data_IF_364580563030
#
_entry.id   IF_364580563030
#
_cell.length_a   1.000
_cell.length_b   1.000
_cell.length_c   1.000
_cell.angle_alpha   90.00
_cell.angle_beta   90.00
_cell.angle_gamma   90.00
#
_symmetry.space_group_name_H-M   'P 1'
#
loop_
_entity.id
_entity.type
_entity.pdbx_description
1 polymer ?
#
# COMPACT_ATOMS: atom_id res chain seq x y z
N UNK A 1 -13.17 15.26 5.24
CA UNK A 1 -12.09 15.08 5.65
C UNK A 1 -11.16 16.22 5.51
N UNK A 2 -10.39 16.70 6.84
CA UNK A 2 -10.19 17.71 6.71
C UNK A 2 -8.53 18.15 6.20
N UNK A 3 -7.95 18.61 4.64
CA UNK A 3 -6.79 18.54 4.36
C UNK A 3 -6.02 20.23 5.23
N UNK A 4 -4.66 19.39 5.62
CA UNK A 4 -3.63 20.44 6.39
C UNK A 4 -3.03 20.10 4.79
N UNK A 5 -2.05 21.15 4.51
CA UNK A 5 -0.63 21.78 4.22
C UNK A 5 0.36 22.04 4.88
N UNK A 6 1.43 21.61 4.82
CA UNK A 6 2.64 21.96 6.29
C UNK A 6 3.78 21.58 5.16
N UNK A 7 5.10 22.57 5.22
CA UNK A 7 6.11 22.81 4.65
C UNK A 7 6.61 21.17 4.86
N UNK A 8 7.37 21.18 3.60
CA UNK A 8 8.03 20.08 3.26
C UNK A 8 9.45 19.84 4.76
N UNK A 9 9.61 18.98 5.32
CA UNK A 9 10.69 19.01 6.14
C UNK A 9 11.51 20.29 6.94
N UNK A 10 10.47 21.44 6.92
CA UNK A 10 10.96 22.66 7.86
C UNK A 10 11.52 23.47 6.84
N UNK A 11 12.17 23.19 5.21
CA UNK A 11 12.81 23.54 4.60
C UNK A 11 12.68 25.22 4.06
N UNK A 12 11.48 25.62 3.71
CA UNK A 12 11.19 26.07 2.86
C UNK A 12 10.73 26.18 1.58
N UNK A 13 11.12 25.06 0.92
CA UNK A 13 11.14 24.94 -0.51
C UNK A 13 10.61 23.32 -0.93
N UNK A 14 8.84 23.61 -0.40
CA UNK A 14 7.80 22.85 -0.90
C UNK A 14 7.04 22.68 0.26
N UNK A 15 5.62 22.20 -0.28
CA UNK A 15 4.78 21.81 0.71
C UNK A 15 3.94 20.53 0.56
N UNK A 16 3.65 19.68 1.68
CA UNK A 16 3.37 18.05 1.92
C UNK A 16 1.96 18.33 2.18
N UNK A 17 0.69 17.57 1.58
CA UNK A 17 -0.56 17.15 2.36
C UNK A 17 -0.51 16.18 3.11
N UNK A 18 -1.31 16.44 4.52
CA UNK A 18 -2.05 15.34 5.04
C UNK A 18 -3.56 15.85 4.82
N UNK A 19 -4.26 14.20 4.55
CA UNK A 19 -5.84 13.64 4.95
C UNK A 19 -5.71 12.78 5.65
N UNK A 20 -6.98 12.53 6.57
CA UNK A 20 -7.46 11.81 7.29
C UNK A 20 -7.55 10.29 6.44
N UNK A 21 -7.19 8.65 5.91
CA UNK A 21 -7.44 8.33 5.39
C UNK A 21 -8.38 6.87 5.84
N UNK A 22 -9.75 6.98 5.07
CA UNK A 22 -11.01 6.40 5.37
C UNK A 22 -10.05 4.95 5.82
N UNK A 23 -11.38 4.55 7.02
CA UNK A 23 -11.26 3.34 7.72
C UNK A 23 -11.58 2.55 6.97
N UNK A 24 -11.31 1.68 5.40
CA UNK A 24 -11.91 1.29 4.68
C UNK A 24 -10.93 -0.27 4.46
N UNK A 25 -11.77 -1.38 3.63
CA UNK A 25 -10.67 -2.29 3.48
C UNK A 25 -9.94 -1.99 2.23
N UNK A 26 -8.52 -1.96 2.32
CA UNK A 26 -7.94 -2.03 1.36
C UNK A 26 -6.69 -2.93 0.38
N UNK A 27 -5.87 -2.77 -0.69
CA UNK A 27 -5.40 -3.64 -1.23
C UNK A 27 -4.32 -3.09 -1.54
N UNK A 28 -3.61 -3.52 -1.33
CA UNK A 28 -1.35 -3.12 -1.39
C UNK A 28 -1.16 -4.20 -2.56
N UNK A 29 -0.52 -3.50 -3.95
CA UNK A 29 -0.06 -3.93 -4.36
C UNK A 29 1.23 -3.61 -5.05
N UNK A 30 2.59 -4.62 -5.34
CA UNK A 30 4.21 -4.70 -6.07
C UNK A 30 3.84 -5.16 -6.96
N UNK A 31 4.80 -5.07 -8.06
CA UNK A 31 5.10 -6.01 -9.35
C UNK A 31 6.91 -5.60 -9.27
N UNK A 32 7.42 -6.85 -9.97
CA UNK A 32 8.51 -6.71 -9.87
C UNK A 32 9.05 -6.32 -11.41
N UNK A 33 10.49 -5.77 -11.73
CA UNK A 33 10.49 -5.01 -12.72
C UNK A 33 10.86 -6.19 -14.04
N UNK A 34 11.15 -7.48 -13.44
CA UNK A 34 10.67 -8.63 -15.37
C UNK A 34 9.26 -8.61 -15.25
N UNK A 35 8.23 -8.20 -15.21
CA UNK A 35 6.52 -8.24 -14.63
C UNK A 35 6.28 -9.94 -14.75
N UNK A 36 7.01 -10.79 -14.33
CA UNK A 36 6.56 -12.04 -14.05
C UNK A 36 5.64 -12.49 -12.98
N UNK A 37 6.40 -11.44 -11.50
CA UNK A 37 5.37 -11.31 -10.13
C UNK A 37 4.60 -10.28 -9.77
N UNK A 38 3.74 -10.29 -8.96
CA UNK A 38 3.32 -9.12 -8.20
C UNK A 38 2.72 -9.49 -6.87
N UNK A 39 2.88 -8.90 -5.72
CA UNK A 39 3.00 -9.15 -4.71
C UNK A 39 1.63 -8.72 -4.21
N UNK A 40 0.30 -9.07 -3.57
CA UNK A 40 -1.27 -8.88 -3.40
C UNK A 40 -0.96 -9.01 -1.84
N UNK A 41 -1.22 -8.21 -1.01
CA UNK A 41 -1.73 -8.12 0.45
C UNK A 41 -3.44 -7.09 0.50
N UNK A 42 -3.95 -7.99 1.52
CA UNK A 42 -5.60 -7.03 1.38
C UNK A 42 -5.64 -7.30 3.15
N UNK A 43 -5.77 -6.14 3.60
CA UNK A 43 -6.05 -5.72 4.61
C UNK A 43 -7.23 -4.36 5.07
N UNK A 44 -7.20 -3.86 6.37
CA UNK A 44 -8.21 -2.68 6.79
C UNK A 44 -7.64 -1.41 7.35
N UNK A 45 -7.52 -0.09 6.94
CA UNK A 45 -7.24 0.60 7.71
C UNK A 45 -6.89 0.87 8.66
N UNK A 46 -6.79 0.89 9.70
CA UNK A 46 -6.96 1.05 11.64
C UNK A 46 -6.95 2.74 11.66
N UNK A 47 -5.70 2.98 10.89
CA UNK A 47 -5.55 4.76 11.39
C UNK A 47 -4.83 5.26 10.39
N UNK A 48 -4.93 6.49 10.31
CA UNK A 48 -3.54 7.80 9.54
C UNK A 48 -3.13 8.93 11.09
N UNK A 49 -1.67 8.54 10.64
CA UNK A 49 -1.64 10.07 11.55
C UNK A 49 -0.40 10.83 10.53
N UNK A 50 -0.71 11.90 10.94
CA UNK A 50 0.30 13.29 10.44
C UNK A 50 1.68 13.01 10.72
N UNK A 51 2.46 12.83 10.49
CA UNK A 51 3.93 13.01 10.24
C UNK A 51 4.49 14.55 10.09
N UNK A 52 6.46 14.54 10.39
CA UNK A 52 7.38 14.99 10.16
C UNK A 52 7.91 14.73 8.70
N UNK A 53 8.47 13.68 8.97
CA UNK A 53 9.14 13.01 7.53
C UNK A 53 7.99 12.35 6.73
N UNK A 54 7.42 11.54 7.22
CA UNK A 54 6.29 10.76 6.34
C UNK A 54 5.17 11.24 6.63
N UNK A 55 4.14 12.71 5.43
CA UNK A 55 3.37 13.65 5.72
C UNK A 55 2.01 12.45 6.41
N UNK A 56 1.99 11.49 5.30
CA UNK A 56 0.65 10.26 5.53
C UNK A 56 1.11 9.35 5.85
N UNK A 57 1.11 9.05 7.58
CA UNK A 57 1.64 7.27 7.89
C UNK A 57 -0.09 6.49 8.36
N UNK A 58 0.00 5.34 7.01
CA UNK A 58 -1.27 4.70 7.11
C UNK A 58 -0.71 3.20 8.33
N UNK A 59 -1.49 3.09 8.88
CA UNK A 59 -1.59 2.00 9.92
C UNK A 59 -2.80 0.83 8.99
N UNK A 60 -2.53 -0.12 8.76
CA UNK A 60 -2.93 -1.42 8.22
C UNK A 60 -2.96 -2.57 9.20
N UNK A 61 -4.03 -3.08 9.67
CA UNK A 61 -4.11 -4.10 9.61
C UNK A 61 -4.18 -5.42 8.73
N UNK A 62 -3.66 -5.72 8.67
CA UNK A 62 -3.06 -6.77 7.21
C UNK A 62 -3.96 -8.00 7.66
N UNK A 63 -4.63 -8.61 6.94
CA UNK A 63 -5.31 -10.06 6.30
C UNK A 63 -4.31 -10.79 6.13
N UNK A 64 -3.87 -12.34 7.35
CA UNK A 64 -3.03 -13.18 7.29
C UNK A 64 -1.99 -13.18 7.97
N UNK A 65 -0.79 -13.40 7.98
CA UNK A 65 0.72 -13.41 8.74
C UNK A 65 1.63 -12.43 8.51
N UNK A 66 1.74 -11.28 8.69
CA UNK A 66 2.26 -9.97 8.83
C UNK A 66 3.63 -10.48 8.61
N UNK A 67 4.36 -11.29 9.37
CA UNK A 67 5.96 -11.99 9.74
C UNK A 67 6.16 -12.28 8.41
N UNK A 68 5.42 -12.75 7.29
CA UNK A 68 5.44 -13.45 6.15
C UNK A 68 5.93 -12.67 5.17
N UNK A 69 4.90 -11.19 4.67
CA UNK A 69 5.11 -10.34 4.03
C UNK A 69 6.91 -10.15 3.65
N UNK A 70 7.82 -10.34 4.21
CA UNK A 70 9.24 -10.35 3.48
C UNK A 70 9.44 -11.34 2.70
N UNK A 71 8.66 -12.69 2.68
CA UNK A 71 9.02 -13.76 1.89
C UNK A 71 7.80 -13.32 0.34
N UNK A 72 7.14 -12.73 0.31
CA UNK A 72 5.77 -12.29 -0.66
C UNK A 72 6.29 -10.94 -1.31
N UNK A 73 7.16 -9.89 -0.60
CA UNK A 73 7.93 -9.29 -1.07
C UNK A 73 8.72 -9.07 -2.81
N UNK A 74 7.31 -8.34 -4.11
CA UNK A 74 8.49 -7.95 -4.95
C UNK A 74 9.08 -6.94 -5.50
N UNK A 75 9.73 -6.86 -6.52
CA UNK A 75 10.01 -5.08 -6.51
C UNK A 75 10.98 -4.33 -5.51
N UNK A 76 10.12 -2.91 -6.06
CA UNK A 76 11.10 -1.94 -4.56
C UNK A 76 10.14 -1.73 -3.34
N UNK A 77 10.59 -0.86 -2.54
CA UNK A 77 9.56 -0.37 -1.39
C UNK A 77 8.17 0.38 -2.13
N UNK A 78 8.11 0.83 -3.04
CA UNK A 78 6.61 1.44 -3.66
C UNK A 78 5.84 0.58 -3.81
N UNK A 79 4.93 0.66 -3.32
CA UNK A 79 3.85 -0.26 -3.30
C UNK A 79 2.28 0.88 -3.34
N UNK A 80 1.70 0.12 -4.47
CA UNK A 80 0.52 1.14 -4.74
C UNK A 80 -0.81 0.35 -3.44
N UNK A 81 -1.71 1.18 -3.06
CA UNK A 81 -2.19 0.99 -2.56
C UNK A 81 -3.82 1.64 -3.06
N UNK A 82 -5.14 0.94 -2.96
CA UNK A 82 -6.32 1.05 -3.69
C UNK A 82 -7.25 0.47 -2.37
N UNK A 83 -8.41 1.19 -2.32
CA UNK A 83 -9.88 0.89 -1.13
C UNK A 83 -10.52 -0.21 -1.94
N UNK A 84 -10.75 -1.46 -0.84
CA UNK A 84 -11.45 -2.42 -1.50
C UNK A 84 -10.57 -3.72 -1.19
N UNK A 85 -11.04 -4.43 -1.48
CA UNK A 85 -10.34 -5.90 -1.60
C UNK A 85 -10.34 -6.56 -2.80
N UNK A 86 -9.27 -6.51 -3.30
CA UNK A 86 -9.08 -7.29 -4.72
C UNK A 86 -8.36 -8.22 -5.14
N UNK A 87 -8.01 -8.97 -4.30
CA UNK A 87 -6.91 -10.30 -4.54
C UNK A 87 -7.34 -11.11 -5.63
N UNK A 88 -9.05 -11.16 -5.41
CA UNK A 88 -9.77 -12.52 -6.53
C UNK A 88 -9.38 -11.35 -8.03
N UNK A 89 -9.78 -10.41 -8.17
CA UNK A 89 -9.43 -10.00 -9.57
C UNK A 89 -8.05 -9.62 -10.05
N UNK A 90 -7.18 -9.25 -8.79
CA UNK A 90 -5.55 -9.63 -9.46
C UNK A 90 -5.39 -10.73 -9.85
N UNK A 91 -5.87 -11.82 -9.14
CA UNK A 91 -5.38 -13.35 -9.51
C UNK A 91 -5.77 -13.22 -10.90
N UNK A 92 -7.02 -12.90 -10.96
CA UNK A 92 -7.75 -13.34 -12.43
C UNK A 92 -6.66 -12.47 -13.52
N UNK A 93 -6.41 -11.32 -13.17
CA UNK A 93 -5.32 -10.28 -13.86
C UNK A 93 -3.92 -11.26 -14.03
N UNK A 94 -3.26 -11.95 -13.03
CA UNK A 94 -2.23 -12.46 -13.09
C UNK A 94 -1.99 -13.89 -14.13
N UNK A 95 -3.21 -14.26 -14.10
CA UNK A 95 -3.68 -15.58 -15.09
C UNK A 95 -3.57 -14.99 -16.34
N UNK A 96 -4.19 -13.94 -16.97
CA UNK A 96 -4.47 -13.49 -17.98
C UNK A 96 -2.98 -12.60 -18.68
N UNK A 97 -2.18 -12.45 -17.81
CA UNK A 97 -0.88 -11.58 -17.91
C UNK A 97 0.30 -12.38 -17.80
N UNK A 98 0.41 -13.60 -17.07
CA UNK A 98 0.88 -14.66 -17.39
C UNK A 98 2.07 -14.08 -16.09
N UNK A 99 1.39 -13.63 -15.08
CA UNK A 99 2.19 -12.98 -13.78
C UNK A 99 1.60 -13.80 -12.36
N UNK A 100 2.62 -14.48 -11.77
CA UNK A 100 2.84 -14.78 -10.61
C UNK A 100 1.66 -14.17 -9.49
N UNK A 101 1.34 -14.52 -9.09
CA UNK A 101 0.40 -13.27 -7.85
C UNK A 101 0.60 -13.81 -6.13
N UNK A 102 1.53 -13.64 -5.63
CA UNK A 102 2.26 -14.04 -4.51
C UNK A 102 1.17 -13.08 -3.27
N UNK A 103 0.57 -13.85 -2.41
CA UNK A 103 -0.08 -13.36 -1.51
C UNK A 103 -0.09 -14.09 -0.33
N UNK A 104 -0.46 -13.14 0.79
CA UNK A 104 -0.24 -14.02 2.41
C UNK A 104 -1.57 -15.01 2.32
N UNK A 105 -1.07 -16.39 3.38
CA UNK A 105 -1.71 -17.15 3.68
C UNK A 105 -3.22 -16.89 4.47
#
# INVERSE_FOLDING_TARGET
GRLVVRDYHGRRFGVTGYADVRREPVTLLNVDASLDKMMVIEGRVKRSEDGTHCRVIVHIEVDGDVERIPEILVGSQHVSMTFGHWLSALRRAGELLGMEVLSLP
#
